data_IF_188151011495
#
_entry.id   IF_188151011495
#
_cell.length_a   1.000
_cell.length_b   1.000
_cell.length_c   1.000
_cell.angle_alpha   90.00
_cell.angle_beta   90.00
_cell.angle_gamma   90.00
#
_symmetry.space_group_name_H-M   'P 1'
#
loop_
_entity.id
_entity.type
_entity.pdbx_description
1 polymer ?
#
# COMPACT_ATOMS: atom_id res chain seq x y z
N UNK A 1 26.23 22.78 -23.43
CA UNK A 1 25.39 23.05 -24.59
C UNK A 1 24.24 24.15 -24.42
N UNK A 2 24.47 25.19 -24.82
CA UNK A 2 23.97 26.32 -25.30
C UNK A 2 22.31 26.30 -25.17
N UNK A 3 22.73 25.60 -26.66
CA UNK A 3 20.75 25.17 -26.81
C UNK A 3 19.84 24.49 -25.63
N UNK A 4 20.16 24.02 -24.85
CA UNK A 4 19.26 23.63 -23.56
C UNK A 4 18.72 24.93 -22.60
N UNK A 5 19.71 25.60 -22.30
CA UNK A 5 19.69 27.02 -21.48
C UNK A 5 18.42 27.68 -22.21
N UNK A 6 18.63 27.65 -23.73
CA UNK A 6 17.90 28.16 -24.55
C UNK A 6 15.85 27.96 -24.24
N UNK A 7 16.41 26.81 -24.72
CA UNK A 7 15.07 25.56 -24.33
C UNK A 7 14.41 25.69 -23.49
N UNK A 8 14.63 25.87 -21.74
CA UNK A 8 14.56 25.90 -20.91
C UNK A 8 13.98 27.58 -20.61
N UNK A 9 14.11 28.48 -21.18
CA UNK A 9 14.02 29.63 -21.13
C UNK A 9 12.67 30.15 -21.90
N UNK A 10 12.73 29.68 -22.97
CA UNK A 10 11.50 29.34 -23.82
C UNK A 10 10.32 28.68 -22.83
N UNK A 11 10.80 27.84 -22.58
CA UNK A 11 9.73 27.10 -21.49
C UNK A 11 8.94 28.05 -20.63
N UNK A 12 10.14 28.47 -20.07
CA UNK A 12 10.04 29.44 -19.23
C UNK A 12 9.16 30.45 -19.10
N UNK A 13 8.69 30.72 -20.09
CA UNK A 13 8.16 32.18 -21.14
C UNK A 13 6.88 31.82 -21.40
N UNK A 14 6.51 30.73 -21.88
CA UNK A 14 5.64 29.93 -21.76
C UNK A 14 4.62 29.78 -20.77
N UNK A 15 5.28 28.89 -19.87
CA UNK A 15 4.73 29.03 -18.49
C UNK A 15 4.10 30.00 -17.83
N UNK A 16 5.13 31.31 -17.68
CA UNK A 16 4.87 32.20 -17.17
C UNK A 16 3.64 33.24 -17.74
N UNK A 17 3.52 33.21 -19.67
CA UNK A 17 2.29 33.13 -20.21
C UNK A 17 1.51 32.87 -19.87
N UNK A 18 1.26 31.53 -19.53
CA UNK A 18 0.00 30.67 -19.32
C UNK A 18 -0.30 31.26 -17.65
N UNK A 19 0.58 31.45 -16.65
CA UNK A 19 0.32 31.75 -15.70
C UNK A 19 -0.62 33.42 -15.36
N UNK A 20 -0.03 33.87 -16.28
CA UNK A 20 -0.30 35.57 -16.80
C UNK A 20 -1.64 35.35 -17.24
N UNK A 21 -2.09 34.68 -18.04
CA UNK A 21 -3.28 34.25 -18.40
C UNK A 21 -4.64 33.75 -17.46
N UNK A 22 -4.17 32.71 -16.59
CA UNK A 22 -4.82 32.45 -15.54
C UNK A 22 -4.70 33.39 -14.31
N UNK A 23 -4.04 34.37 -14.11
CA UNK A 23 -4.28 35.17 -13.21
C UNK A 23 -5.65 36.15 -13.49
N UNK A 24 -5.37 36.94 -14.86
CA UNK A 24 -6.58 37.17 -15.43
C UNK A 24 -8.12 36.83 -15.48
N UNK A 25 -8.11 35.50 -15.08
CA UNK A 25 -9.38 34.39 -15.04
C UNK A 25 -10.07 35.03 -13.52
N UNK A 26 -11.25 35.65 -13.60
CA UNK A 26 -12.12 35.96 -12.60
C UNK A 26 -12.09 34.80 -11.74
N UNK A 27 -12.05 34.89 -10.44
CA UNK A 27 -11.90 33.41 -9.14
C UNK A 27 -10.73 32.61 -9.61
N UNK A 28 -9.44 32.75 -10.60
CA UNK A 28 -8.85 32.24 -10.29
C UNK A 28 -7.06 32.70 -9.18
N UNK A 29 -6.97 32.06 -8.52
CA UNK A 29 -7.47 30.23 -8.07
C UNK A 29 -8.92 30.34 -7.29
N UNK A 30 -9.15 29.30 -7.74
CA UNK A 30 -10.71 29.29 -7.07
C UNK A 30 -10.31 28.82 -5.74
N UNK A 31 -11.00 29.98 -4.76
CA UNK A 31 -10.71 29.37 -3.35
C UNK A 31 -11.28 28.32 -2.41
N UNK A 32 -12.37 27.86 -2.94
CA UNK A 32 -12.86 26.65 -2.89
C UNK A 32 -12.24 25.58 -2.93
N UNK A 33 -11.29 25.77 -4.04
CA UNK A 33 -10.76 24.63 -4.15
C UNK A 33 -9.63 24.36 -3.25
N UNK A 34 -9.26 25.41 -3.08
CA UNK A 34 -7.83 25.39 -2.25
C UNK A 34 -8.26 25.27 -0.73
N UNK A 35 -9.19 25.96 -0.44
CA UNK A 35 -9.90 25.32 0.93
C UNK A 35 -10.53 23.91 1.06
N UNK A 36 -10.99 23.05 -0.09
CA UNK A 36 -11.25 21.43 0.19
C UNK A 36 -9.63 20.77 0.01
N UNK A 37 -8.56 20.90 -0.44
CA UNK A 37 -7.70 20.91 -0.02
C UNK A 37 -6.48 20.27 1.19
N UNK A 38 -6.65 21.94 1.82
CA UNK A 38 -6.58 22.36 3.00
C UNK A 38 -7.52 22.11 4.52
N UNK A 39 -8.95 21.79 4.05
CA UNK A 39 -9.61 20.77 5.20
C UNK A 39 -9.45 19.57 5.18
N UNK A 40 -8.73 18.92 5.96
CA UNK A 40 -9.03 18.05 6.76
C UNK A 40 -10.32 17.33 7.69
N UNK A 41 -11.13 16.83 6.77
CA UNK A 41 -12.66 16.33 7.17
C UNK A 41 -12.69 15.27 7.52
N UNK A 42 -12.01 13.86 6.79
CA UNK A 42 -12.14 12.34 7.64
C UNK A 42 -11.86 12.03 8.83
N UNK A 43 -12.60 11.41 9.62
CA UNK A 43 -12.39 10.80 10.59
C UNK A 43 -11.50 9.69 9.96
N UNK A 44 -10.61 9.64 10.65
CA UNK A 44 -9.11 8.92 11.01
C UNK A 44 -9.38 8.12 12.25
N UNK A 45 -10.31 6.95 11.92
CA UNK A 45 -10.20 6.54 13.40
C UNK A 45 -8.46 5.99 14.29
N UNK A 46 -8.72 6.45 15.42
CA UNK A 46 -7.30 6.50 15.90
C UNK A 46 -6.78 4.60 15.76
N UNK A 47 -5.54 4.75 15.92
CA UNK A 47 -4.73 3.40 15.31
C UNK A 47 -4.88 2.25 16.18
N UNK A 48 -5.69 2.44 17.92
CA UNK A 48 -6.09 1.18 18.70
C UNK A 48 -7.39 0.63 18.25
N UNK A 49 -8.37 1.07 17.49
CA UNK A 49 -9.14 0.72 16.63
C UNK A 49 -8.98 -0.55 15.87
N UNK A 50 -8.02 -0.04 14.94
CA UNK A 50 -7.56 -0.97 13.54
C UNK A 50 -6.46 -2.08 14.25
N UNK A 51 -7.10 -3.42 13.77
CA UNK A 51 -6.51 -4.39 14.49
C UNK A 51 -6.07 -5.48 13.36
N UNK A 52 -5.25 -6.02 13.01
CA UNK A 52 -4.76 -6.97 11.66
C UNK A 52 -4.73 -8.05 12.26
N UNK A 53 -6.14 -8.77 11.53
CA UNK A 53 -6.61 -9.78 11.95
C UNK A 53 -5.54 -11.07 10.87
N UNK A 54 -5.60 -12.59 11.42
CA UNK A 54 -5.02 -13.59 10.62
C UNK A 54 -5.93 -13.90 9.53
N UNK A 55 -5.52 -13.67 8.35
CA UNK A 55 -6.29 -14.43 6.82
C UNK A 55 -7.56 -15.29 6.79
N UNK A 56 -8.40 -15.54 6.61
CA UNK A 56 -9.05 -17.16 7.07
C UNK A 56 -9.12 -17.45 5.24
N UNK A 57 -8.53 -18.87 5.50
CA UNK A 57 -7.73 -19.72 4.42
C UNK A 57 -9.21 -19.88 3.98
N UNK A 58 -10.28 -20.86 4.40
CA UNK A 58 -11.09 -20.98 3.90
C UNK A 58 -12.26 -20.25 3.11
N UNK A 59 -12.38 -19.04 3.90
CA UNK A 59 -13.21 -18.10 3.13
C UNK A 59 -12.34 -17.48 1.73
N UNK A 60 -10.80 -17.03 1.90
CA UNK A 60 -10.53 -17.10 0.63
C UNK A 60 -9.95 -17.88 -0.47
N UNK A 61 -10.29 -19.36 -0.12
CA UNK A 61 -10.11 -20.33 -0.86
C UNK A 61 -11.77 -20.33 -1.66
N UNK A 62 -12.48 -20.42 -0.73
CA UNK A 62 -14.32 -20.33 -2.01
C UNK A 62 -14.27 -18.71 -2.53
N UNK A 63 -13.47 -17.76 -1.99
CA UNK A 63 -13.61 -16.96 -2.55
C UNK A 63 -12.30 -16.83 -4.29
N UNK A 64 -11.85 -17.40 -4.05
CA UNK A 64 -10.70 -17.87 -4.87
C UNK A 64 -11.19 -18.72 -6.10
N UNK A 65 -11.61 -20.07 -5.40
CA UNK A 65 -12.74 -20.67 -6.57
C UNK A 65 -13.28 -19.96 -7.17
N UNK A 66 -14.55 -19.36 -6.25
CA UNK A 66 -15.41 -18.55 -7.11
C UNK A 66 -15.42 -17.11 -8.18
N UNK A 67 -14.20 -16.58 -7.89
CA UNK A 67 -14.24 -15.08 -8.73
C UNK A 67 -12.66 -15.81 -9.29
N UNK A 68 -11.66 -16.69 -9.48
CA UNK A 68 -10.98 -16.59 -9.83
C UNK A 68 -10.50 -18.26 -10.62
N UNK A 69 -11.57 -18.58 -10.02
CA UNK A 69 -11.60 -20.57 -11.02
C UNK A 69 -10.10 -21.10 -10.48
N UNK A 70 -9.36 -20.46 -9.08
CA UNK A 70 -8.61 -20.97 -8.61
C UNK A 70 -8.72 -22.62 -8.18
N UNK A 71 -7.83 -23.11 -8.11
CA UNK A 71 -8.24 -24.35 -7.25
C UNK A 71 -7.72 -24.53 -6.12
N UNK A 72 -8.36 -25.35 -4.87
CA UNK A 72 -7.79 -25.05 -3.78
C UNK A 72 -6.42 -25.65 -3.29
N UNK A 73 -5.69 -26.14 -4.02
CA UNK A 73 -4.04 -26.23 -3.56
C UNK A 73 -3.44 -25.10 -4.32
N UNK A 74 -3.86 -24.42 -5.38
CA UNK A 74 -3.44 -23.32 -6.20
C UNK A 74 -3.42 -21.91 -4.53
N UNK A 75 -5.03 -21.78 -4.47
CA UNK A 75 -5.10 -20.73 -3.41
C UNK A 75 -4.19 -20.98 -1.89
N UNK A 76 -4.29 -22.30 -1.51
CA UNK A 76 -3.37 -22.46 -0.68
C UNK A 76 -2.10 -22.08 -0.78
N UNK A 77 -1.31 -22.76 -1.73
CA UNK A 77 -0.34 -21.93 -1.78
C UNK A 77 0.44 -20.54 -1.83
N UNK A 78 -0.82 -19.79 -2.09
CA UNK A 78 -0.85 -18.12 -2.46
C UNK A 78 -0.84 -17.60 -1.36
N UNK A 79 -1.84 -18.03 -0.23
CA UNK A 79 -2.42 -17.60 0.59
C UNK A 79 -1.58 -18.59 2.13
N UNK A 80 -0.76 -18.83 1.84
CA UNK A 80 0.13 -19.81 2.80
C UNK A 80 1.09 -18.68 3.31
N UNK A 81 2.01 -18.20 2.50
CA UNK A 81 2.92 -16.81 2.68
C UNK A 81 2.35 -15.49 3.70
N UNK A 82 0.96 -15.79 2.97
CA UNK A 82 0.85 -14.52 3.68
C UNK A 82 0.09 -14.88 5.34
N UNK A 83 -0.30 -16.13 5.55
CA UNK A 83 -0.87 -16.27 6.41
C UNK A 83 0.87 -16.50 7.65
N UNK A 84 1.43 -16.73 7.23
CA UNK A 84 2.62 -17.34 8.22
C UNK A 84 3.83 -15.87 8.12
N UNK A 85 3.59 -14.72 7.35
CA UNK A 85 4.03 -13.73 7.57
C UNK A 85 3.01 -12.83 8.74
N UNK A 86 1.62 -13.25 8.86
CA UNK A 86 1.14 -12.50 9.78
C UNK A 86 1.34 -13.18 10.98
N UNK A 87 1.45 -14.52 11.32
CA UNK A 87 2.08 -15.30 12.66
C UNK A 87 3.10 -14.53 12.80
N UNK A 88 4.34 -14.82 12.02
CA UNK A 88 5.80 -14.11 12.88
C UNK A 88 5.75 -12.45 13.25
N UNK A 89 4.59 -11.87 12.25
CA UNK A 89 4.57 -10.52 12.77
C UNK A 89 3.82 -10.31 13.93
N UNK A 90 2.93 -11.09 14.92
CA UNK A 90 2.36 -11.40 15.81
C UNK A 90 3.39 -11.92 16.84
N UNK A 91 3.87 -12.88 16.30
CA UNK A 91 4.74 -13.52 17.51
C UNK A 91 6.13 -12.49 17.99
N UNK A 92 6.68 -11.36 16.67
CA UNK A 92 7.46 -10.34 16.91
C UNK A 92 7.17 -8.89 17.84
N UNK A 93 6.25 -8.84 17.97
CA UNK A 93 5.62 -7.48 18.54
C UNK A 93 4.86 -7.96 19.94
N UNK A 94 4.51 -9.03 20.22
CA UNK A 94 3.56 -9.84 21.19
C UNK A 94 4.82 -9.99 22.31
N UNK A 95 5.40 -9.46 23.28
CA UNK A 95 5.73 -9.81 24.47
C UNK A 95 5.68 -11.18 24.88
N UNK A 96 4.18 -11.88 24.82
CA UNK A 96 4.04 -13.00 25.31
C UNK A 96 3.76 -13.63 24.14
N UNK A 97 4.80 -14.25 23.62
CA UNK A 97 4.87 -15.39 22.87
C UNK A 97 4.31 -17.08 23.02
N UNK A 98 4.40 -16.57 24.48
CA UNK A 98 3.71 -18.41 25.30
C UNK A 98 2.21 -18.05 24.79
N UNK A 99 1.11 -17.37 24.40
CA UNK A 99 0.05 -17.74 24.34
C UNK A 99 -0.51 -17.53 23.16
N UNK A 100 0.02 -17.51 21.94
CA UNK A 100 -0.44 -17.38 20.75
C UNK A 100 -0.75 -18.96 20.29
N UNK A 101 -1.74 -19.10 19.30
CA UNK A 101 -2.07 -20.65 19.21
C UNK A 101 -1.25 -20.70 17.52
N UNK A 102 -0.58 -21.37 17.35
CA UNK A 102 -0.34 -21.36 15.29
C UNK A 102 -0.62 -22.07 15.14
N UNK A 103 -1.52 -21.36 13.82
CA UNK A 103 -2.05 -22.19 12.76
C UNK A 103 -1.10 -22.94 12.11
N UNK A 104 -0.39 -22.56 11.94
CA UNK A 104 0.89 -23.33 11.42
C UNK A 104 2.33 -22.80 11.61
N UNK A 105 3.17 -24.52 12.18
CA UNK A 105 4.11 -25.02 13.17
C UNK A 105 5.09 -24.84 12.15
N UNK A 106 6.37 -24.61 12.39
CA UNK A 106 7.54 -24.85 11.22
C UNK A 106 8.02 -26.43 11.70
N UNK A 107 8.08 -27.06 10.34
CA UNK A 107 8.48 -28.71 10.94
C UNK A 107 9.86 -28.51 11.11
N UNK A 108 10.64 -28.01 10.02
CA UNK A 108 11.73 -27.69 10.13
C UNK A 108 12.89 -26.85 9.39
N UNK A 109 13.94 -26.17 9.64
CA UNK A 109 13.95 -25.10 9.23
C UNK A 109 15.52 -25.63 7.84
N UNK A 110 15.22 -25.87 6.58
CA UNK A 110 15.52 -26.26 5.97
C UNK A 110 16.86 -24.95 5.17
N UNK A 111 17.63 -25.05 5.92
CA UNK A 111 19.19 -23.80 5.41
C UNK A 111 19.02 -22.53 5.15
N UNK A 112 19.45 -21.53 5.37
CA UNK A 112 19.67 -20.23 4.82
C UNK A 112 19.63 -19.63 4.24
N UNK A 113 20.39 -20.56 3.04
CA UNK A 113 20.96 -20.28 1.71
C UNK A 113 20.18 -19.14 0.49
N UNK A 114 18.62 -19.35 0.75
CA UNK A 114 17.47 -18.75 0.01
C UNK A 114 16.90 -17.49 0.59
N UNK A 115 17.63 -16.78 1.55
CA UNK A 115 16.90 -15.55 1.74
C UNK A 115 17.38 -13.72 1.16
N UNK A 116 17.91 -14.29 0.07
CA UNK A 116 17.95 -13.25 -0.71
C UNK A 116 17.34 -13.26 -2.60
N UNK A 117 15.92 -13.91 -2.53
CA UNK A 117 15.27 -13.07 -3.78
C UNK A 117 14.16 -13.21 -3.62
N UNK A 118 13.85 -11.93 -3.62
CA UNK A 118 12.69 -10.96 -3.68
C UNK A 118 12.47 -9.76 -2.65
N UNK A 119 13.35 -8.90 -3.01
CA UNK A 119 13.57 -7.70 -3.32
C UNK A 119 13.09 -7.27 -4.75
#
# INVERSE_FOLDING_TARGET
AWHKNNDVRQKQKIELKVYTGAKSIPDFPNAKVIEEYLKFNDEIPHEDVLDWQCPDLKQFQDKAFHYLSWTFQHSFEKCFPIITSWQQFKLSRDDQSDKITLLYKPTEYVSLSCLCVLM
#
